data_IF_329339473369
#
_entry.id   IF_329339473369
#
_cell.length_a   1.000
_cell.length_b   1.000
_cell.length_c   1.000
_cell.angle_alpha   90.00
_cell.angle_beta   90.00
_cell.angle_gamma   90.00
#
_symmetry.space_group_name_H-M   'P 1'
#
loop_
_entity.id
_entity.type
_entity.pdbx_description
1 polymer ?
#
# COMPACT_ATOMS: atom_id res chain seq x y z
N UNK A 1 -2.63 17.07 -44.95
CA UNK A 1 -2.38 17.71 -43.34
C UNK A 1 -2.65 16.65 -42.56
N UNK A 2 -1.03 16.02 -42.39
CA UNK A 2 -1.39 15.19 -41.51
C UNK A 2 -1.02 16.50 -39.94
N UNK A 3 -2.24 16.03 -39.11
CA UNK A 3 -1.82 16.44 -37.66
C UNK A 3 -1.34 15.36 -36.94
N UNK A 4 -0.39 16.13 -36.65
CA UNK A 4 0.53 15.70 -36.02
C UNK A 4 0.22 16.17 -34.21
N UNK A 5 -0.71 14.96 -34.10
CA UNK A 5 -0.79 14.97 -32.05
C UNK A 5 0.33 15.24 -31.44
N UNK A 6 1.34 16.01 -31.14
CA UNK A 6 2.73 15.63 -30.35
C UNK A 6 1.63 14.95 -29.11
N UNK A 7 2.85 13.82 -28.45
CA UNK A 7 2.23 12.82 -27.70
C UNK A 7 2.17 13.98 -26.42
N UNK A 8 0.66 13.75 -25.97
CA UNK A 8 0.05 15.13 -24.84
C UNK A 8 1.13 14.12 -23.47
N UNK A 9 2.42 14.53 -22.93
CA UNK A 9 2.23 13.92 -21.38
C UNK A 9 1.01 13.54 -20.44
N UNK A 10 1.07 12.30 -20.05
CA UNK A 10 -0.84 12.29 -19.37
C UNK A 10 -0.54 13.50 -18.12
N UNK A 11 -1.29 13.69 -17.75
CA UNK A 11 -0.90 14.71 -16.80
C UNK A 11 -0.54 14.08 -14.92
N UNK A 12 0.23 14.74 -14.41
CA UNK A 12 1.03 14.46 -13.85
C UNK A 12 0.14 15.47 -12.02
N UNK A 13 -0.60 14.44 -11.27
CA UNK A 13 -1.12 15.12 -10.01
C UNK A 13 -0.43 14.77 -8.83
N UNK A 14 -0.59 15.79 -7.77
CA UNK A 14 -0.04 15.83 -6.21
C UNK A 14 -0.86 14.37 -5.45
N UNK A 15 0.23 13.81 -5.08
CA UNK A 15 -0.63 13.01 -4.15
C UNK A 15 -0.18 13.13 -2.59
N UNK A 16 -0.77 13.66 -1.87
CA UNK A 16 -0.44 14.47 -0.45
C UNK A 16 -0.45 13.43 0.58
N UNK A 17 -1.17 12.55 0.24
CA UNK A 17 -1.28 11.70 1.75
C UNK A 17 -0.13 10.31 1.60
N UNK A 18 0.53 10.20 0.30
CA UNK A 18 1.42 9.87 0.30
C UNK A 18 3.27 10.36 1.04
N UNK A 19 3.85 10.04 1.33
CA UNK A 19 5.36 10.27 2.00
C UNK A 19 5.96 9.45 1.95
N UNK A 20 7.60 10.31 1.85
CA UNK A 20 9.07 9.32 1.76
C UNK A 20 9.70 9.39 2.79
N UNK A 21 10.14 8.23 3.24
CA UNK A 21 11.23 8.15 3.95
C UNK A 21 12.42 7.44 3.41
N UNK A 22 13.14 7.82 3.86
CA UNK A 22 14.58 7.54 3.07
C UNK A 22 15.23 6.85 4.35
N UNK A 23 16.42 5.64 3.92
CA UNK A 23 17.15 4.98 4.70
C UNK A 23 18.32 4.73 3.82
N UNK A 24 19.44 5.62 4.12
CA UNK A 24 20.61 5.74 3.69
C UNK A 24 21.91 5.94 4.61
N UNK A 25 23.04 4.26 3.94
CA UNK A 25 24.14 3.92 4.63
C UNK A 25 24.36 2.59 4.29
N UNK A 26 25.82 2.23 4.73
CA UNK A 26 26.21 1.33 4.65
C UNK A 26 25.22 -0.14 5.16
N UNK A 27 24.39 0.25 6.46
CA UNK A 27 23.86 -0.87 6.21
C UNK A 27 22.25 -0.50 6.24
N UNK A 28 21.69 0.30 5.55
CA UNK A 28 20.53 0.75 5.23
C UNK A 28 19.59 -0.51 4.78
N UNK A 29 19.88 -1.64 3.81
CA UNK A 29 19.49 -2.93 3.43
C UNK A 29 19.19 -3.92 4.51
N UNK A 30 20.60 -4.16 5.42
CA UNK A 30 20.24 -4.73 6.28
C UNK A 30 19.56 -4.52 7.70
N UNK A 31 19.24 -3.48 7.74
CA UNK A 31 18.43 -2.86 8.77
C UNK A 31 16.72 -3.10 8.34
N UNK A 32 16.46 -2.64 6.96
CA UNK A 32 15.11 -2.62 6.19
C UNK A 32 14.51 -4.20 6.46
N UNK A 33 15.72 -4.98 5.93
CA UNK A 33 15.58 -6.75 5.94
C UNK A 33 15.07 -6.88 7.59
N UNK A 34 15.94 -6.28 8.45
CA UNK A 34 15.68 -6.69 9.67
C UNK A 34 14.45 -6.21 10.66
N UNK A 35 13.80 -5.36 9.54
CA UNK A 35 12.54 -4.50 10.70
C UNK A 35 11.43 -4.75 9.71
N UNK A 36 11.36 -5.18 8.42
CA UNK A 36 10.26 -5.17 7.42
C UNK A 36 9.87 -6.57 6.83
N UNK A 37 8.38 -7.07 6.76
CA UNK A 37 7.85 -8.42 6.55
C UNK A 37 8.01 -8.91 5.57
N UNK A 38 9.11 -8.07 4.24
CA UNK A 38 9.23 -8.82 2.82
C UNK A 38 10.36 -8.81 3.09
N UNK A 39 11.08 -9.86 1.81
CA UNK A 39 12.38 -10.19 1.71
C UNK A 39 13.22 -9.41 0.99
N UNK A 40 13.74 -8.19 1.48
CA UNK A 40 14.61 -7.01 1.46
C UNK A 40 15.75 -7.40 1.17
N UNK A 41 17.05 -8.10 1.21
CA UNK A 41 17.69 -8.83 0.80
C UNK A 41 17.85 -9.54 -0.75
N UNK A 42 16.74 -9.83 -1.10
CA UNK A 42 16.53 -10.70 -2.07
C UNK A 42 16.36 -9.05 -3.20
N UNK A 43 16.31 -8.01 -2.83
CA UNK A 43 15.46 -7.25 -3.76
C UNK A 43 17.09 -6.12 -4.04
N UNK A 44 16.61 -6.30 -5.38
CA UNK A 44 18.07 -6.10 -6.52
C UNK A 44 17.74 -4.49 -6.04
N UNK A 45 19.47 -3.63 -6.49
CA UNK A 45 19.59 -2.39 -6.99
C UNK A 45 18.40 -2.35 -7.81
N UNK A 46 18.28 -0.88 -8.23
CA UNK A 46 16.65 -0.58 -9.48
C UNK A 46 15.37 -1.27 -9.02
N UNK A 47 15.14 -1.70 -8.24
CA UNK A 47 14.25 -2.70 -8.02
C UNK A 47 13.47 -1.84 -6.92
N UNK A 48 11.69 -2.82 -6.66
CA UNK A 48 10.99 -2.14 -5.82
C UNK A 48 10.19 -2.91 -5.71
N UNK A 49 9.75 -3.32 -4.39
CA UNK A 49 8.88 -4.52 -3.98
C UNK A 49 7.51 -3.85 -2.73
N UNK A 50 6.36 -4.35 -2.39
CA UNK A 50 5.65 -4.22 -1.45
C UNK A 50 5.99 -4.88 -0.30
N UNK A 51 5.86 -3.80 0.79
CA UNK A 51 6.31 -4.60 2.19
C UNK A 51 5.41 -4.28 3.65
N UNK A 52 5.60 -4.47 4.07
CA UNK A 52 4.68 -4.23 5.62
C UNK A 52 5.62 -4.36 6.99
N UNK A 53 5.55 -3.28 7.51
CA UNK A 53 6.12 -3.08 8.82
C UNK A 53 4.94 -3.62 9.79
N UNK A 54 5.41 -4.40 11.23
CA UNK A 54 5.01 -5.39 11.97
C UNK A 54 5.08 -4.81 13.66
N UNK A 55 4.26 -4.62 14.63
CA UNK A 55 4.19 -5.47 15.76
C UNK A 55 4.98 -6.63 16.59
N UNK A 56 5.81 -6.82 16.75
CA UNK A 56 6.15 -8.31 17.67
C UNK A 56 5.05 -9.17 18.05
N UNK A 57 3.39 -8.17 17.60
CA UNK A 57 2.39 -9.44 17.86
C UNK A 57 1.47 -9.79 16.77
N UNK A 58 2.72 -9.41 15.40
CA UNK A 58 2.07 -9.61 14.26
C UNK A 58 1.47 -9.17 13.24
N UNK A 59 0.79 -7.05 13.89
CA UNK A 59 -0.25 -6.80 13.43
C UNK A 59 0.62 -5.50 12.81
N UNK A 60 -0.01 -5.22 11.78
CA UNK A 60 0.17 -4.04 11.00
C UNK A 60 0.44 -2.59 11.07
N UNK A 61 1.38 -2.31 10.93
CA UNK A 61 1.69 -0.76 11.13
C UNK A 61 1.30 0.07 10.13
N UNK A 62 2.18 -0.33 8.52
CA UNK A 62 2.14 0.27 7.60
C UNK A 62 2.11 -0.63 6.50
N UNK A 63 1.23 -1.04 5.89
CA UNK A 63 1.73 -0.99 4.12
C UNK A 63 2.31 0.03 3.30
N UNK A 64 4.01 -0.45 2.36
CA UNK A 64 3.94 0.52 1.82
C UNK A 64 5.43 0.07 0.58
N UNK A 65 5.30 1.10 -0.12
CA UNK A 65 6.45 0.54 -1.28
C UNK A 65 7.38 0.67 -0.83
N UNK A 66 8.50 -0.22 -0.84
CA UNK A 66 9.80 -0.11 -0.38
C UNK A 66 10.80 -0.30 -1.91
N UNK A 67 11.23 1.12 -2.35
CA UNK A 67 12.23 0.94 -3.49
C UNK A 67 13.66 0.61 -3.40
N UNK A 68 14.90 0.08 -3.71
CA UNK A 68 16.25 -0.13 -3.84
C UNK A 68 16.76 1.11 -4.79
N UNK A 69 17.16 2.14 -4.99
CA UNK A 69 17.53 3.15 -5.84
C UNK A 69 18.94 2.69 -5.98
N UNK A 70 19.53 2.60 -5.03
CA UNK A 70 20.93 2.09 -5.12
C UNK A 70 21.30 1.22 -4.01
N UNK A 71 22.94 0.62 -4.06
CA UNK A 71 23.28 -0.20 -3.07
C UNK A 71 23.11 0.05 -1.76
N UNK A 72 23.22 1.33 -1.45
CA UNK A 72 23.12 1.73 0.35
C UNK A 72 21.62 2.55 0.33
N UNK A 73 20.45 2.39 -0.36
CA UNK A 73 19.76 3.33 -0.42
C UNK A 73 18.50 2.75 -0.35
N UNK A 74 17.34 2.87 0.69
CA UNK A 74 16.45 2.40 0.35
C UNK A 74 15.25 3.34 0.71
N UNK A 75 14.14 3.42 0.30
CA UNK A 75 13.33 4.49 0.38
C UNK A 75 12.09 3.83 0.36
N UNK A 76 11.16 4.57 1.23
CA UNK A 76 9.57 3.96 1.79
C UNK A 76 8.55 4.82 0.86
N UNK A 77 7.82 4.54 -0.08
CA UNK A 77 6.30 5.37 0.01
C UNK A 77 5.48 4.81 0.74
N UNK A 78 4.89 5.81 1.76
CA UNK A 78 4.00 5.38 3.18
C UNK A 78 2.54 6.22 2.05
N UNK A 79 1.97 5.39 2.47
CA UNK A 79 0.49 6.21 1.29
C UNK A 79 -0.72 6.66 2.52
N UNK A 80 -0.52 6.62 3.68
CA UNK A 80 -1.26 6.97 4.39
C UNK A 80 -0.49 7.15 6.28
N UNK A 81 0.40 7.04 6.32
CA UNK A 81 0.94 7.03 7.66
C UNK A 81 2.12 8.25 7.63
N UNK A 82 1.56 9.65 8.62
CA UNK A 82 2.57 10.58 9.06
C UNK A 82 3.89 9.96 8.96
N UNK A 83 5.27 10.39 7.80
CA UNK A 83 5.92 10.33 7.65
C UNK A 83 7.44 10.30 8.98
N UNK A 84 7.31 11.84 9.88
CA UNK A 84 7.74 12.19 10.63
C UNK A 84 7.37 10.94 12.04
N UNK A 85 6.02 10.43 12.28
CA UNK A 85 6.09 9.52 12.85
C UNK A 85 6.02 8.35 12.45
N UNK A 86 6.23 8.15 11.67
CA UNK A 86 7.13 6.44 10.77
C UNK A 86 8.31 6.48 11.56
N UNK A 87 9.03 7.70 11.10
CA UNK A 87 10.59 7.51 10.99
C UNK A 87 11.13 8.23 12.56
N UNK A 88 10.52 8.28 13.23
CA UNK A 88 10.59 8.15 14.91
C UNK A 88 10.62 7.03 15.27
N UNK A 89 9.99 6.81 15.09
CA UNK A 89 8.99 4.83 15.67
C UNK A 89 10.54 4.33 14.68
N UNK A 90 10.75 4.78 13.67
CA UNK A 90 11.36 3.72 13.25
C UNK A 90 13.16 3.75 13.63
N UNK A 91 13.71 4.96 14.16
CA UNK A 91 14.75 5.78 14.36
C UNK A 91 15.35 4.68 16.13
N UNK A 92 14.09 4.02 16.78
CA UNK A 92 13.96 3.66 18.11
C UNK A 92 14.94 2.07 17.77
N UNK A 93 14.49 1.82 16.58
CA UNK A 93 15.53 0.25 16.41
C UNK A 93 16.99 0.12 15.61
N UNK A 94 17.41 1.98 15.38
CA UNK A 94 18.78 1.70 14.57
C UNK A 94 19.76 1.54 15.69
N UNK A 95 20.13 1.87 16.40
CA UNK A 95 21.52 1.28 17.90
C UNK A 95 22.22 1.95 17.46
N UNK A 96 23.45 0.83 17.23
CA UNK A 96 24.64 1.28 16.21
C UNK A 96 24.80 0.81 15.50
N UNK A 97 23.49 0.80 14.38
CA UNK A 97 23.81 0.81 12.98
C UNK A 97 24.33 2.04 11.96
N UNK A 98 25.01 1.86 11.17
CA UNK A 98 25.64 3.36 10.40
C UNK A 98 24.64 3.33 9.06
N UNK A 99 23.46 3.81 9.74
CA UNK A 99 22.64 4.58 8.35
C UNK A 99 22.05 6.26 9.35
N UNK A 100 21.34 6.84 8.01
CA UNK A 100 20.18 7.65 8.93
C UNK A 100 18.68 7.50 8.27
N UNK A 101 18.18 7.89 8.96
CA UNK A 101 16.50 8.05 8.66
C UNK A 101 15.98 9.33 8.17
N UNK A 102 15.58 9.41 6.88
CA UNK A 102 15.09 10.74 7.11
C UNK A 102 13.87 11.05 6.81
N UNK A 103 13.37 12.20 6.63
CA UNK A 103 11.91 12.78 5.52
C UNK A 103 12.06 13.53 4.86
N UNK A 104 12.60 13.81 3.39
CA UNK A 104 13.17 14.43 2.49
C UNK A 104 12.10 15.80 2.07
N UNK A 105 12.48 16.83 2.59
CA UNK A 105 11.26 17.90 2.30
C UNK A 105 11.52 18.67 0.52
N UNK A 106 12.54 18.16 0.15
CA UNK A 106 12.87 18.34 -1.38
C UNK A 106 11.56 17.29 -2.25
N UNK A 107 11.33 16.49 -1.76
CA UNK A 107 11.32 15.29 -2.67
C UNK A 107 9.32 15.38 -2.47
N UNK A 108 8.40 15.07 -3.30
CA UNK A 108 7.40 15.19 -3.32
C UNK A 108 6.45 13.92 -3.98
N UNK A 109 5.24 13.17 -3.94
CA UNK A 109 5.09 11.94 -4.32
C UNK A 109 3.53 12.35 -5.42
N UNK A 110 4.09 12.09 -6.49
CA UNK A 110 2.57 12.69 -7.54
C UNK A 110 2.48 10.79 -8.07
N UNK A 111 1.30 10.83 -8.90
CA UNK A 111 0.61 10.16 -9.41
C UNK A 111 0.48 9.99 -11.13
N UNK A 112 0.06 9.83 -11.96
CA UNK A 112 -0.96 9.43 -13.06
C UNK A 112 -1.28 8.54 -13.66
N UNK A 113 -2.45 8.56 -14.40
CA UNK A 113 -3.17 7.78 -14.95
C UNK A 113 -2.93 7.28 -15.97
N UNK A 114 -1.41 6.54 -16.28
CA UNK A 114 -1.01 6.45 -17.43
C UNK A 114 0.15 5.34 -17.14
N UNK A 115 1.17 4.61 -18.09
CA UNK A 115 2.08 3.73 -18.34
C UNK A 115 3.51 4.62 -17.97
N UNK A 116 4.15 3.95 -16.98
CA UNK A 116 5.21 5.11 -16.87
C UNK A 116 6.19 4.62 -18.05
N UNK A 117 7.15 5.59 -18.44
CA UNK A 117 7.82 6.24 -19.45
C UNK A 117 9.30 5.26 -19.16
N UNK A 118 9.16 4.74 -18.22
CA UNK A 118 10.83 3.90 -18.33
C UNK A 118 10.88 2.91 -16.65
N UNK A 119 9.48 2.80 -15.95
CA UNK A 119 9.40 1.80 -14.72
C UNK A 119 8.88 0.59 -15.76
N UNK A 120 9.07 -0.68 -15.19
CA UNK A 120 8.16 -1.80 -15.49
C UNK A 120 7.84 -2.94 -14.50
N UNK A 121 6.91 -3.46 -14.34
CA UNK A 121 6.73 -4.16 -13.27
C UNK A 121 7.65 -4.01 -11.62
N UNK A 122 8.18 -4.41 -11.48
CA UNK A 122 9.28 -4.12 -10.06
C UNK A 122 10.15 -3.40 -10.83
N UNK A 123 10.93 -2.95 -12.06
CA UNK A 123 12.08 -2.17 -12.11
C UNK A 123 11.80 -0.90 -12.08
N UNK A 124 12.87 -0.11 -11.44
CA UNK A 124 12.42 1.43 -11.15
C UNK A 124 12.69 2.25 -12.45
N UNK A 125 11.95 3.42 -12.90
CA UNK A 125 12.50 3.77 -14.24
C UNK A 125 13.06 4.98 -13.96
N UNK A 126 13.79 5.92 -14.24
CA UNK A 126 13.98 7.33 -14.27
C UNK A 126 14.24 8.42 -15.22
N UNK A 127 13.29 9.14 -15.19
CA UNK A 127 12.66 10.30 -15.72
C UNK A 127 13.03 11.83 -15.35
N UNK A 128 14.33 12.45 -15.76
CA UNK A 128 14.45 13.54 -15.23
C UNK A 128 15.37 12.95 -14.05
N UNK A 129 15.19 13.86 -12.79
CA UNK A 129 15.57 13.69 -11.50
C UNK A 129 14.14 13.27 -10.87
N UNK A 130 13.03 12.65 -11.42
CA UNK A 130 12.20 11.62 -10.38
C UNK A 130 12.74 10.11 -10.99
N UNK A 131 11.94 9.51 -9.83
CA UNK A 131 11.99 7.72 -9.40
C UNK A 131 10.41 7.63 -10.24
N UNK A 132 10.32 6.62 -11.19
CA UNK A 132 9.03 6.04 -11.49
C UNK A 132 8.66 4.80 -10.89
N UNK A 133 7.27 4.48 -10.23
CA UNK A 133 7.12 3.15 -10.18
C UNK A 133 6.40 2.40 -10.81
N UNK A 134 6.06 1.21 -11.35
CA UNK A 134 4.70 1.01 -12.24
C UNK A 134 3.59 0.51 -11.09
N UNK A 135 2.56 1.19 -11.25
CA UNK A 135 1.93 0.78 -10.31
C UNK A 135 0.32 0.27 -11.21
N UNK A 136 0.57 0.31 -12.60
CA UNK A 136 -0.31 -0.68 -13.17
C UNK A 136 -0.48 -2.20 -12.96
N UNK A 137 -1.71 -2.82 -13.22
CA UNK A 137 -2.94 -3.93 -12.59
C UNK A 137 -3.79 -3.74 -13.95
N UNK A 138 -4.61 -4.70 -13.72
CA UNK A 138 -6.08 -5.15 -14.12
C UNK A 138 -7.21 -3.47 -14.44
N UNK A 139 -6.77 -2.92 -13.31
CA UNK A 139 -7.54 -1.90 -13.66
C UNK A 139 -6.59 -0.78 -14.63
N UNK A 140 -6.33 -1.20 -15.01
CA UNK A 140 -5.24 -0.07 -16.01
C UNK A 140 -3.99 0.64 -15.60
N UNK A 141 -3.39 1.52 -16.64
CA UNK A 141 -2.04 1.64 -15.92
C UNK A 141 -1.99 2.96 -15.41
N UNK A 142 -0.66 2.86 -14.46
CA UNK A 142 -0.93 3.91 -13.43
C UNK A 142 0.99 3.86 -13.11
N UNK A 143 1.44 5.00 -13.09
CA UNK A 143 2.82 5.70 -12.44
C UNK A 143 2.84 6.76 -11.43
N UNK A 144 3.17 5.75 -10.06
CA UNK A 144 3.77 6.85 -8.94
C UNK A 144 5.20 7.78 -9.31
N UNK A 145 5.37 8.65 -8.86
CA UNK A 145 6.84 9.20 -8.76
C UNK A 145 7.04 9.73 -8.00
N UNK A 146 8.67 9.80 -7.48
CA UNK A 146 8.86 10.19 -6.45
C UNK A 146 10.24 11.21 -7.14
N UNK A 147 9.62 12.70 -6.98
CA UNK A 147 10.21 14.06 -7.67
C UNK A 147 9.54 15.61 -6.70
N UNK A 148 9.87 16.01 -7.78
CA UNK A 148 9.10 17.39 -7.34
C UNK A 148 7.83 17.79 -7.42
N UNK A 149 7.25 18.24 -6.68
CA UNK A 149 5.78 18.46 -6.41
C UNK A 149 5.14 18.69 -7.89
N UNK A 150 3.79 18.00 -8.13
CA UNK A 150 2.77 18.33 -8.92
C UNK A 150 1.54 18.98 -8.69
N UNK A 151 0.73 19.31 -9.37
CA UNK A 151 -0.27 20.33 -9.35
C UNK A 151 -1.16 19.29 -8.69
N UNK A 152 -2.05 19.95 -7.65
CA UNK A 152 -3.06 19.26 -7.24
C UNK A 152 -4.66 18.80 -8.24
N UNK A 153 -5.19 17.42 -8.30
CA UNK A 153 -6.24 17.25 -8.78
C UNK A 153 -7.34 16.37 -8.00
N UNK A 154 -7.89 17.14 -7.67
CA UNK A 154 -8.27 16.38 -6.53
C UNK A 154 -9.55 15.04 -7.48
N UNK A 155 -9.99 15.26 -8.88
CA UNK A 155 -10.93 14.24 -8.94
C UNK A 155 -9.71 12.92 -9.26
N UNK A 156 -8.11 13.04 -9.69
CA UNK A 156 -8.05 12.13 -10.27
C UNK A 156 -7.08 11.55 -8.59
N UNK A 157 -6.47 12.22 -7.85
CA UNK A 157 -5.99 11.76 -6.61
C UNK A 157 -7.44 10.41 -6.46
N UNK A 158 -8.94 11.04 -6.30
CA UNK A 158 -10.09 10.13 -5.60
C UNK A 158 -9.66 8.84 -7.03
N UNK A 159 -9.81 8.59 -7.63
CA UNK A 159 -9.82 8.24 -8.65
C UNK A 159 -8.55 7.03 -8.48
N UNK A 160 -7.54 7.57 -7.98
CA UNK A 160 -6.38 7.07 -7.38
C UNK A 160 -6.40 6.07 -6.07
N UNK A 161 -7.24 6.94 -5.42
CA UNK A 161 -7.57 5.97 -4.00
C UNK A 161 -8.43 4.56 -4.49
N UNK A 162 -9.51 4.84 -5.49
CA UNK A 162 -10.20 4.27 -6.16
C UNK A 162 -9.55 2.85 -6.39
N UNK A 163 -9.05 3.33 -7.29
CA UNK A 163 -7.82 2.13 -7.81
C UNK A 163 -7.23 1.33 -6.96
N UNK A 164 -6.49 1.82 -5.81
CA UNK A 164 -5.79 1.48 -4.76
C UNK A 164 -6.50 0.25 -4.18
N UNK A 165 -8.30 0.81 -3.61
CA UNK A 165 -8.62 -0.47 -2.93
C UNK A 165 -9.23 -1.83 -3.76
N UNK A 166 -9.40 -1.28 -5.31
CA UNK A 166 -10.10 -2.12 -6.25
C UNK A 166 -8.56 -3.25 -6.42
N UNK A 167 -7.77 -2.61 -6.13
CA UNK A 167 -6.52 -3.67 -6.36
C UNK A 167 -6.36 -4.31 -5.09
N UNK A 168 -6.82 -4.02 -3.62
CA UNK A 168 -6.85 -4.72 -2.46
C UNK A 168 -5.46 -4.10 -1.97
N UNK A 169 -5.22 -3.22 -1.79
CA UNK A 169 -4.02 -2.07 -1.26
C UNK A 169 -4.80 -1.55 -0.33
N UNK A 170 -4.76 -1.83 0.85
CA UNK A 170 -5.64 -0.94 1.76
C UNK A 170 -4.65 0.20 2.62
N UNK A 171 -5.36 0.75 2.88
CA UNK A 171 -4.92 2.65 3.48
C UNK A 171 -5.66 2.11 5.06
N UNK A 172 -4.40 2.98 5.72
CA UNK A 172 -4.51 2.18 6.85
C UNK A 172 -4.71 3.59 7.96
N UNK A 173 -6.45 3.96 7.76
CA UNK A 173 -6.11 5.34 8.82
C UNK A 173 -6.04 5.15 10.39
N UNK A 174 -5.54 5.86 10.77
CA UNK A 174 -5.07 5.68 12.72
C UNK A 174 -5.60 4.70 13.34
N UNK A 175 -7.16 4.67 13.24
CA UNK A 175 -7.62 3.68 13.89
C UNK A 175 -7.61 2.52 13.66
N UNK A 176 -7.37 1.94 12.23
CA UNK A 176 -7.32 0.79 12.01
C UNK A 176 -5.82 -0.11 11.65
N UNK A 177 -4.69 1.22 12.41
CA UNK A 177 -3.42 0.39 12.26
C UNK A 177 -3.55 -0.39 13.83
N UNK A 178 -2.27 -1.81 13.40
CA UNK A 178 -2.07 -2.15 14.45
C UNK A 178 -3.14 -3.39 14.93
N UNK A 179 -4.45 -3.41 14.06
CA UNK A 179 -5.50 -4.63 14.51
C UNK A 179 -5.73 -5.77 13.77
N UNK A 180 -4.97 -5.80 12.51
CA UNK A 180 -4.98 -6.48 11.58
C UNK A 180 -3.56 -7.71 11.14
N UNK A 181 -3.72 -8.66 10.78
CA UNK A 181 -2.32 -9.47 10.57
C UNK A 181 -2.19 -9.48 8.79
N UNK A 182 -1.30 -9.45 8.60
CA UNK A 182 -1.03 -9.71 7.27
C UNK A 182 -1.79 -10.07 6.63
N UNK A 183 -2.33 -11.40 6.70
CA UNK A 183 -2.72 -12.41 6.01
C UNK A 183 -4.57 -12.15 6.22
N UNK A 184 -5.59 -11.20 6.89
CA UNK A 184 -6.30 -10.64 6.99
C UNK A 184 -6.79 -9.63 6.31
N UNK A 185 -5.67 -8.80 5.70
CA UNK A 185 -5.18 -7.59 5.30
C UNK A 185 -5.27 -8.52 3.51
N UNK A 186 -5.15 -9.70 3.18
CA UNK A 186 -4.44 -10.45 2.04
C UNK A 186 -3.35 -10.07 1.36
N UNK A 187 -2.57 -9.05 2.26
CA UNK A 187 -1.44 -8.94 1.80
C UNK A 187 0.17 -9.60 1.19
N UNK A 188 -0.27 -10.99 1.00
CA UNK A 188 0.22 -11.99 0.02
C UNK A 188 -0.06 -11.80 -1.37
N UNK A 189 -1.71 -11.29 -1.66
CA UNK A 189 -1.78 -10.75 -3.36
C UNK A 189 -0.93 -10.12 -3.52
N UNK A 190 -0.17 -8.48 -2.62
CA UNK A 190 0.43 -7.98 -2.73
C UNK A 190 2.27 -8.72 -3.06
N UNK A 191 2.30 -9.99 -2.70
CA UNK A 191 3.60 -10.76 -2.08
C UNK A 191 4.10 -9.11 -1.09
N UNK A 192 3.46 -8.44 0.23
CA UNK A 192 4.12 -7.99 0.79
C UNK A 192 4.86 -8.41 2.02
N UNK A 193 4.45 -9.54 2.30
CA UNK A 193 5.27 -10.45 3.09
C UNK A 193 5.99 -11.43 2.67
N UNK A 194 7.44 -11.75 3.68
CA UNK A 194 7.64 -13.44 3.20
C UNK A 194 8.04 -14.36 4.86
N UNK A 195 7.13 -15.32 4.24
CA UNK A 195 7.84 -16.42 5.33
C UNK A 195 8.99 -17.11 5.71
N UNK A 196 9.50 -17.53 4.18
CA UNK A 196 10.62 -17.64 4.28
C UNK A 196 12.27 -16.84 4.53
N UNK A 197 12.02 -15.68 4.70
CA UNK A 197 13.05 -14.98 4.91
C UNK A 197 13.31 -15.25 6.43
N UNK A 198 14.84 -14.61 7.17
CA UNK A 198 15.33 -14.45 8.13
C UNK A 198 14.64 -13.68 9.49
N UNK A 199 14.28 -13.70 10.59
CA UNK A 199 13.97 -13.23 11.72
C UNK A 199 13.09 -11.16 11.28
N UNK A 200 12.02 -10.90 11.68
CA UNK A 200 11.89 -9.86 11.38
C UNK A 200 10.43 -9.18 12.98
N UNK A 201 10.02 -8.56 13.10
CA UNK A 201 9.01 -8.45 14.54
C UNK A 201 7.49 -8.95 13.76
N UNK A 202 6.76 -9.66 14.53
CA UNK A 202 6.03 -10.09 14.37
C UNK A 202 5.92 -12.00 13.60
N UNK A 203 7.13 -12.25 13.19
CA UNK A 203 7.19 -13.38 12.21
C UNK A 203 6.37 -14.43 12.39
N UNK A 204 6.49 -14.87 13.95
CA UNK A 204 6.15 -16.04 14.62
C UNK A 204 4.49 -16.39 14.15
N UNK A 205 4.02 -15.06 14.51
CA UNK A 205 2.59 -15.25 14.34
C UNK A 205 2.30 -15.42 12.69
N UNK A 206 2.85 -14.77 11.93
CA UNK A 206 2.88 -14.82 10.34
C UNK A 206 2.93 -16.18 9.78
N UNK A 207 4.21 -16.44 10.35
CA UNK A 207 4.35 -18.42 9.78
C UNK A 207 3.51 -19.42 10.53
N UNK A 208 3.12 -19.14 11.88
CA UNK A 208 2.64 -19.74 12.61
C UNK A 208 0.73 -20.15 11.70
N UNK A 209 0.44 -18.32 11.47
CA UNK A 209 -0.98 -18.67 10.59
C UNK A 209 -0.91 -19.30 9.38
N UNK A 210 0.46 -18.68 9.12
CA UNK A 210 0.53 -19.91 7.38
C UNK A 210 0.68 -21.35 7.28
N UNK A 211 1.64 -21.23 8.40
CA UNK A 211 1.75 -23.08 7.95
C UNK A 211 0.83 -23.90 8.92
N UNK A 212 0.41 -23.68 10.20
CA UNK A 212 -0.15 -24.30 11.13
C UNK A 212 -1.84 -23.74 10.94
N UNK A 213 -2.24 -22.93 10.90
CA UNK A 213 -3.71 -22.13 10.62
C UNK A 213 -3.60 -21.48 9.16
N UNK A 214 -5.37 -20.89 8.74
CA UNK A 214 -5.62 -20.54 7.60
C UNK A 214 -6.10 -19.23 8.66
N UNK A 215 -5.77 -18.07 8.00
CA UNK A 215 -6.61 -16.90 8.07
C UNK A 215 -8.31 -17.28 8.03
N UNK A 216 -8.94 -17.23 8.91
CA UNK A 216 -10.63 -17.26 9.17
C UNK A 216 -11.13 -16.08 8.37
N UNK A 217 -10.64 -15.18 8.29
CA UNK A 217 -10.96 -13.42 7.66
C UNK A 217 -10.13 -13.47 6.57
N UNK A 218 -10.33 -12.10 5.50
CA UNK A 218 -9.50 -11.93 4.74
C UNK A 218 -10.58 -10.77 4.09
N UNK A 219 -9.63 -9.27 3.90
CA UNK A 219 -9.92 -8.15 2.95
C UNK A 219 -11.08 -8.76 1.71
N UNK A 220 -12.16 -8.14 1.77
CA UNK A 220 -13.12 -8.40 0.41
C UNK A 220 -13.10 -6.59 -0.01
N UNK A 221 -13.76 -6.08 -1.12
CA UNK A 221 -14.06 -5.37 -1.54
C UNK A 221 -15.75 -4.79 -1.58
N UNK A 222 -16.04 -3.86 -1.40
CA UNK A 222 -17.41 -3.34 -1.84
C UNK A 222 -17.53 -2.40 -1.97
N UNK A 223 -19.05 -2.06 -2.91
CA UNK A 223 -19.52 -0.97 -3.00
C UNK A 223 -20.75 -0.50 -1.81
N UNK A 224 -20.90 0.63 -1.46
CA UNK A 224 -22.07 1.31 -0.42
C UNK A 224 -22.55 2.17 -1.36
N UNK A 225 -24.29 2.19 -1.23
CA UNK A 225 -24.94 3.44 -1.83
C UNK A 225 -24.77 4.49 -1.46
N UNK A 226 -24.48 4.58 0.13
CA UNK A 226 -23.99 5.83 0.53
C UNK A 226 -22.56 5.75 1.42
N UNK A 227 -23.05 6.91 2.29
CA UNK A 227 -21.66 7.22 3.16
C UNK A 227 -21.08 5.70 4.01
N UNK A 228 -19.71 5.57 3.78
CA UNK A 228 -19.61 4.75 5.24
C UNK A 228 -18.27 5.04 5.62
N UNK A 229 -17.69 4.76 6.88
CA UNK A 229 -16.27 5.47 7.65
C UNK A 229 -15.98 4.04 7.63
N UNK A 230 -14.46 4.09 8.09
CA UNK A 230 -13.36 3.15 8.73
C UNK A 230 -13.76 2.38 9.48
N UNK A 231 -13.53 1.80 10.36
CA UNK A 231 -14.07 0.78 11.33
C UNK A 231 -15.67 0.62 11.66
N UNK A 232 -16.60 1.22 10.85
CA UNK A 232 -17.73 0.69 10.96
C UNK A 232 -18.07 -1.12 10.24
N UNK A 233 -19.08 -1.30 10.76
CA UNK A 233 -19.39 -2.65 11.36
C UNK A 233 -20.02 -3.03 9.98
N UNK A 234 -19.51 -4.03 9.56
CA UNK A 234 -20.44 -4.82 8.09
C UNK A 234 -21.45 -5.56 9.05
N UNK A 235 -22.94 -5.58 9.30
CA UNK A 235 -23.34 -6.50 9.38
C UNK A 235 -24.14 -7.74 8.57
N UNK A 236 -24.42 -8.88 9.02
CA UNK A 236 -25.76 -9.09 8.49
C UNK A 236 -26.58 -9.94 9.09
N UNK A 237 -28.07 -8.95 8.79
CA UNK A 237 -29.11 -8.76 9.44
C UNK A 237 -28.66 -8.21 10.77
N UNK A 238 -28.83 -8.38 12.01
CA UNK A 238 -28.46 -8.34 13.48
C UNK A 238 -27.21 -8.27 14.18
N UNK A 239 -26.13 -9.10 12.79
CA UNK A 239 -25.08 -9.93 13.67
C UNK A 239 -23.82 -9.14 12.78
N UNK A 240 -22.96 -8.30 13.63
CA UNK A 240 -22.05 -8.13 12.93
C UNK A 240 -20.57 -8.98 12.87
N UNK A 241 -20.76 -8.91 11.25
CA UNK A 241 -19.94 -10.27 10.48
C UNK A 241 -18.39 -9.66 10.52
N UNK A 242 -18.35 -8.76 10.12
CA UNK A 242 -16.80 -8.11 9.25
C UNK A 242 -16.80 -6.08 9.88
N UNK A 243 -15.28 -5.97 9.55
CA UNK A 243 -15.50 -4.56 9.89
C UNK A 243 -14.34 -4.06 8.24
N UNK A 244 -15.28 -2.58 8.35
CA UNK A 244 -14.23 -1.44 7.56
C UNK A 244 -13.31 -0.99 8.02
N UNK A 245 -12.41 -1.50 6.76
CA UNK A 245 -10.84 -1.06 7.01
C UNK A 245 -10.79 0.01 6.26
N UNK A 246 -10.86 0.87 5.04
CA UNK A 246 -10.62 1.51 4.66
C UNK A 246 -11.73 2.17 3.35
N UNK A 247 -12.29 3.48 3.19
CA UNK A 247 -13.17 3.69 2.67
C UNK A 247 -12.22 4.89 1.21
N UNK A 248 -13.15 4.87 -0.17
CA UNK A 248 -12.68 5.76 -1.22
C UNK A 248 -14.09 6.25 -1.90
N UNK A 249 -14.53 7.62 -1.98
CA UNK A 249 -15.57 8.25 -2.42
C UNK A 249 -15.56 7.50 -4.11
N UNK A 250 -16.34 6.94 -4.51
CA UNK A 250 -16.61 6.66 -6.19
C UNK A 250 -17.75 6.94 -7.10
N UNK A 251 -17.76 8.07 -7.23
CA UNK A 251 -19.33 8.96 -7.69
C UNK A 251 -19.99 9.36 -6.58
N UNK A 252 -21.65 8.70 -6.99
CA UNK A 252 -22.22 8.63 -5.92
C UNK A 252 -22.09 7.35 -4.75
N UNK A 253 -21.05 6.77 -4.84
CA UNK A 253 -21.14 5.67 -4.06
C UNK A 253 -19.85 5.27 -3.11
N UNK A 254 -19.86 4.90 -2.60
CA UNK A 254 -18.75 4.91 -1.34
C UNK A 254 -18.03 2.95 -1.71
N UNK A 255 -16.49 3.16 -1.99
CA UNK A 255 -15.95 1.85 -2.33
C UNK A 255 -14.98 1.98 -0.80
N UNK A 256 -14.90 0.41 -0.28
CA UNK A 256 -14.58 0.10 0.89
C UNK A 256 -13.87 -1.10 0.74
N UNK A 257 -12.81 -1.60 1.65
CA UNK A 257 -12.52 -2.65 2.22
C UNK A 257 -12.52 -2.99 3.44
N UNK A 258 -13.22 -4.08 3.51
CA UNK A 258 -13.59 -4.75 5.01
C UNK A 258 -12.94 -6.33 5.07
N UNK A 259 -12.72 -6.20 6.51
CA UNK A 259 -12.02 -7.54 6.61
C UNK A 259 -13.50 -8.43 7.38
N UNK A 260 -13.29 -9.58 6.19
CA UNK A 260 -14.75 -10.56 6.37
C UNK A 260 -14.42 -11.48 6.40
N UNK A 261 -15.51 -12.70 7.28
CA UNK A 261 -14.78 -14.30 6.99
C UNK A 261 -14.88 -14.67 5.54
N UNK A 262 -14.40 -15.55 5.47
CA UNK A 262 -14.10 -16.04 4.38
C UNK A 262 -15.18 -17.03 3.65
N UNK A 263 -15.91 -17.68 4.45
CA UNK A 263 -16.99 -18.46 4.56
C UNK A 263 -18.41 -17.72 4.60
N UNK A 264 -18.61 -16.30 4.62
CA UNK A 264 -19.70 -15.25 4.09
C UNK A 264 -20.14 -15.57 2.65
N UNK A 265 -21.23 -15.99 2.38
CA UNK A 265 -21.40 -15.86 1.06
C UNK A 265 -21.51 -14.26 -0.04
N UNK A 266 -21.44 -13.38 1.53
CA UNK A 266 -21.27 -11.86 0.65
C UNK A 266 -22.77 -10.96 0.28
N UNK A 267 -23.88 -11.65 0.45
CA UNK A 267 -25.21 -11.20 0.45
C UNK A 267 -26.17 -10.96 1.78
N UNK A 268 -26.96 -9.64 1.02
CA UNK A 268 -27.35 -9.39 2.87
C UNK A 268 -26.67 -8.41 3.43
N UNK A 269 -25.68 -7.98 2.96
CA UNK A 269 -24.28 -7.02 3.73
C UNK A 269 -24.83 -5.53 3.65
N UNK A 270 -24.90 -5.15 5.18
CA UNK A 270 -24.87 -3.78 5.39
C UNK A 270 -23.77 -3.01 6.10
N UNK A 271 -23.89 -1.91 6.06
CA UNK A 271 -23.00 -0.96 6.72
C UNK A 271 -23.46 0.71 7.03
N UNK A 272 -23.55 0.48 8.23
CA UNK A 272 -24.00 2.14 8.25
C UNK A 272 -25.78 2.57 7.78
N UNK A 273 -26.16 1.39 7.69
CA UNK A 273 -27.67 1.42 7.02
C UNK A 273 -27.42 1.01 5.79
N UNK A 274 -26.53 1.18 4.89
CA UNK A 274 -26.34 0.99 3.28
C UNK A 274 -26.07 -0.31 2.97
N UNK A 275 -26.60 -1.06 1.80
CA UNK A 275 -26.57 -1.92 1.49
C UNK A 275 -25.78 -2.10 0.53
N UNK A 276 -24.67 -3.29 1.10
CA UNK A 276 -23.56 -3.70 0.42
C UNK A 276 -23.34 -4.34 -0.76
N UNK A 277 -22.56 -4.42 -1.89
CA UNK A 277 -22.72 -4.95 -2.63
C UNK A 277 -20.92 -5.45 -3.34
N UNK A 278 -21.23 -6.63 -3.06
CA UNK A 278 -19.57 -7.25 -3.16
C UNK A 278 -19.02 -7.09 -4.91
N UNK A 279 -17.77 -6.48 -4.85
CA UNK A 279 -16.75 -6.42 -5.52
C UNK A 279 -15.44 -7.28 -6.04
N UNK A 280 -14.86 -8.17 -7.20
CA UNK A 280 -13.78 -8.64 -7.29
C UNK A 280 -13.43 -7.82 -6.74
N UNK A 281 -12.16 -7.97 -6.21
CA UNK A 281 -10.45 -7.37 -6.36
C UNK A 281 -10.06 -7.17 -8.10
N UNK A 282 -8.99 -6.77 -8.97
CA UNK A 282 -8.11 -6.72 -9.48
C UNK A 282 -6.74 -7.02 -8.86
N UNK A 283 -5.97 -8.09 -9.94
CA UNK A 283 -4.97 -8.42 -9.99
C UNK A 283 -3.56 -7.28 -10.72
N UNK A 284 -2.37 -8.09 -10.71
CA UNK A 284 -1.92 -7.32 -11.37
C UNK A 284 -0.63 -6.41 -10.99
N UNK A 285 -0.99 -6.34 -9.39
CA UNK A 285 -0.58 -5.21 -8.59
C UNK A 285 0.88 -6.09 -7.56
N UNK A 286 0.80 -7.35 -7.51
CA UNK A 286 1.92 -7.85 -7.33
C UNK A 286 3.17 -7.50 -7.64
N UNK A 287 4.47 -7.49 -6.98
CA UNK A 287 5.61 -7.41 -7.17
C UNK A 287 6.81 -7.74 -6.39
#
# INVERSE_FOLDING_TARGET
MAYNLSPTTPPVFSLPDHALVTLEGPDAMAFAHAQFANDVAALAPGCWQWNAWLTPKGRVIAVFALARPAEDRVWLVLPDHPADLFAEALRRFVFRRKLKIEVPADRAISGAHAAPAHAQGNLLGTAGDAVELDMGGDGGPRTLRIGTAAPDDEAARLAWQVSDLRHGLPRLPASQREQWTPQQLALDRLAAYSVKKGCYPGQEIVARTHFLGKAKRSLQCFAAAGPVVASASVRHEAQDVGEVVCVAPDDARTLLLAVMPLDHAGTGLSAEGHALERLPLYDGLRR
#
